data_IF_282249174835
#
_entry.id   IF_282249174835
#
_cell.length_a   1.000
_cell.length_b   1.000
_cell.length_c   1.000
_cell.angle_alpha   90.00
_cell.angle_beta   90.00
_cell.angle_gamma   90.00
#
_symmetry.space_group_name_H-M   'P 1'
#
loop_
_entity.id
_entity.type
_entity.pdbx_description
1 polymer ?
#
# COMPACT_ATOMS: atom_id res chain seq x y z
N UNK A 1 -3.40 7.56 -12.11
CA UNK A 1 -3.99 6.57 -11.25
C UNK A 1 -2.94 6.90 -9.44
N UNK A 2 -2.06 7.28 -8.86
CA UNK A 2 -1.23 7.41 -8.48
C UNK A 2 -2.13 7.96 -6.72
N UNK A 3 -3.34 8.48 -6.86
CA UNK A 3 -4.27 9.42 -6.15
C UNK A 3 -4.77 8.06 -5.52
N UNK A 4 -5.47 7.17 -6.25
CA UNK A 4 -6.14 6.29 -5.25
C UNK A 4 -5.31 4.80 -4.10
N UNK A 5 -3.99 5.01 -4.49
CA UNK A 5 -3.05 3.90 -3.58
C UNK A 5 -3.25 4.78 -2.63
N UNK A 6 -3.00 6.26 -2.42
CA UNK A 6 -2.31 7.13 -0.92
C UNK A 6 -3.85 7.42 -0.06
N UNK A 7 -4.67 7.60 -0.64
CA UNK A 7 -5.83 7.16 0.25
C UNK A 7 -6.45 6.12 1.19
N UNK A 8 -6.24 4.65 0.24
CA UNK A 8 -6.10 3.64 1.15
C UNK A 8 -5.05 3.17 2.04
N UNK A 9 -4.04 3.97 1.79
CA UNK A 9 -3.32 3.97 3.13
C UNK A 9 -3.54 4.73 4.50
N UNK A 10 -4.06 5.61 3.94
CA UNK A 10 -4.55 6.60 5.28
C UNK A 10 -6.08 5.83 5.88
N UNK A 11 -6.47 4.90 5.09
CA UNK A 11 -7.70 4.22 5.74
C UNK A 11 -7.27 3.28 6.62
N UNK A 12 -6.09 2.31 5.92
CA UNK A 12 -5.53 1.10 6.60
C UNK A 12 -4.72 1.29 8.35
N UNK A 13 -4.43 2.83 8.14
CA UNK A 13 -3.42 2.88 9.34
C UNK A 13 -3.93 4.05 9.77
N UNK A 14 -4.17 4.14 11.18
CA UNK A 14 -4.79 5.44 11.91
C UNK A 14 -3.38 6.28 12.64
N UNK A 15 -2.44 6.31 11.24
CA UNK A 15 -1.10 7.06 11.75
C UNK A 15 -1.39 8.70 11.79
N UNK A 16 -2.40 9.25 11.09
CA UNK A 16 -2.97 10.78 11.40
C UNK A 16 -3.53 10.77 12.73
N UNK A 17 -4.32 10.00 13.20
CA UNK A 17 -4.69 10.03 14.66
C UNK A 17 -3.52 9.91 15.76
N UNK A 18 -2.64 9.22 15.58
CA UNK A 18 -1.87 9.17 16.76
C UNK A 18 -0.58 10.00 16.72
N UNK A 19 -0.40 10.90 15.33
CA UNK A 19 0.77 12.10 14.94
C UNK A 19 -0.62 13.11 15.50
N UNK A 20 -1.44 13.03 15.56
CA UNK A 20 -2.39 14.49 16.65
C UNK A 20 -2.49 14.41 18.00
N UNK A 21 -2.87 12.75 18.24
CA UNK A 21 -2.62 12.78 20.18
C UNK A 21 -1.19 13.05 20.52
N UNK A 22 -0.52 13.03 19.85
CA UNK A 22 1.34 12.92 20.08
C UNK A 22 1.45 14.80 20.30
N UNK A 23 0.83 15.32 19.15
CA UNK A 23 1.07 17.19 19.94
C UNK A 23 0.55 17.49 20.37
N UNK A 24 -0.67 16.53 21.06
CA UNK A 24 -1.55 16.81 22.29
C UNK A 24 -0.79 16.32 23.80
N UNK A 25 0.40 15.14 23.39
CA UNK A 25 0.65 14.54 24.58
C UNK A 25 2.30 14.02 24.27
N UNK A 26 3.11 15.09 23.90
CA UNK A 26 4.55 15.09 23.58
C UNK A 26 4.85 14.16 23.99
N UNK A 27 5.07 14.05 25.74
CA UNK A 27 5.90 12.84 26.46
C UNK A 27 5.49 11.41 26.77
N UNK A 28 4.72 11.16 25.90
CA UNK A 28 3.42 10.36 26.28
C UNK A 28 3.86 8.92 25.35
N UNK A 29 4.91 8.08 26.87
CA UNK A 29 5.70 7.21 25.86
C UNK A 29 4.70 6.23 25.31
N UNK A 30 3.49 5.86 25.92
CA UNK A 30 2.46 4.57 25.53
C UNK A 30 2.06 5.58 23.36
N UNK A 31 2.10 6.63 23.50
CA UNK A 31 1.32 7.63 22.27
C UNK A 31 2.65 7.08 21.32
N UNK A 32 3.71 7.30 21.53
CA UNK A 32 4.78 7.46 20.89
C UNK A 32 5.27 6.02 20.70
N UNK A 33 5.26 5.05 21.50
CA UNK A 33 5.20 3.66 21.05
C UNK A 33 3.91 3.06 19.97
N UNK A 34 3.29 2.88 20.37
CA UNK A 34 1.86 3.23 19.20
C UNK A 34 2.03 3.84 17.55
N UNK A 35 1.95 5.14 18.08
CA UNK A 35 2.76 5.81 16.44
C UNK A 35 4.14 5.00 15.62
N UNK A 36 5.01 4.87 16.28
CA UNK A 36 6.09 3.97 15.66
C UNK A 36 5.60 2.65 15.13
N UNK A 37 4.95 1.91 15.83
CA UNK A 37 3.77 0.53 15.39
C UNK A 37 3.45 0.82 14.39
N UNK A 38 2.40 1.92 14.17
CA UNK A 38 1.27 2.35 12.71
C UNK A 38 2.61 2.73 11.58
N UNK A 39 3.48 3.62 12.23
CA UNK A 39 4.37 4.36 11.00
C UNK A 39 4.72 2.79 10.38
N UNK A 40 5.43 2.15 10.97
CA UNK A 40 6.07 0.68 10.67
C UNK A 40 5.58 -0.09 9.76
N UNK A 41 4.33 -0.54 10.21
CA UNK A 41 3.37 -1.05 9.41
C UNK A 41 2.81 -0.16 8.67
N UNK A 42 3.00 1.14 8.30
CA UNK A 42 2.60 1.75 6.71
C UNK A 42 3.77 1.72 6.09
N UNK A 43 4.84 2.01 6.43
CA UNK A 43 6.31 1.17 5.52
C UNK A 43 6.15 -0.01 4.93
N UNK A 44 5.57 -1.05 5.72
CA UNK A 44 5.81 -2.24 5.31
C UNK A 44 4.71 -2.11 3.85
N UNK A 45 3.69 -1.86 4.47
CA UNK A 45 2.34 -1.77 3.24
C UNK A 45 2.85 -1.13 2.65
N UNK A 46 3.60 -0.12 1.93
CA UNK A 46 3.91 0.69 0.75
C UNK A 46 5.06 0.21 0.28
N UNK A 47 5.78 -0.82 0.76
CA UNK A 47 7.25 -1.46 0.18
C UNK A 47 5.96 -2.84 -0.29
N UNK A 48 5.33 -3.80 0.14
CA UNK A 48 4.81 -4.58 -0.68
C UNK A 48 3.72 -4.17 -1.77
N UNK A 49 3.17 -3.18 -1.72
CA UNK A 49 2.44 -2.56 -2.95
C UNK A 49 3.54 -2.04 -3.90
N UNK A 50 4.81 -1.33 -3.34
CA UNK A 50 5.73 -1.22 -4.99
C UNK A 50 6.19 -2.54 -5.41
N UNK A 51 6.20 -3.51 -4.67
CA UNK A 51 6.54 -4.53 -5.34
C UNK A 51 5.58 -5.12 -6.38
N UNK A 52 4.00 -4.89 -5.72
CA UNK A 52 3.09 -5.31 -6.79
C UNK A 52 3.05 -4.62 -8.15
N UNK A 53 3.30 -3.14 -7.63
CA UNK A 53 3.25 -2.53 -9.20
C UNK A 53 4.27 -2.79 -9.89
N UNK A 54 5.07 -3.07 -9.67
CA UNK A 54 6.51 -3.47 -10.53
C UNK A 54 6.43 -4.75 -11.31
N UNK A 55 5.76 -5.73 -10.35
CA UNK A 55 5.40 -7.31 -10.60
C UNK A 55 4.34 -7.37 -11.83
N UNK A 56 3.39 -6.03 -11.35
CA UNK A 56 1.97 -6.10 -12.15
C UNK A 56 2.70 -5.52 -13.55
N UNK A 57 3.33 -4.25 -13.81
CA UNK A 57 3.81 -3.54 -14.82
C UNK A 57 4.65 -4.96 -15.74
N UNK A 58 5.72 -5.37 -15.06
CA UNK A 58 6.45 -6.42 -15.73
C UNK A 58 6.00 -7.37 -16.16
N UNK A 59 4.41 -8.30 -15.65
CA UNK A 59 3.61 -8.83 -16.18
C UNK A 59 3.07 -8.58 -17.25
N UNK A 60 2.22 -7.30 -17.44
CA UNK A 60 1.92 -7.17 -18.32
C UNK A 60 2.29 -7.06 -19.43
N UNK A 61 3.67 -6.71 -19.28
CA UNK A 61 4.53 -6.60 -20.49
C UNK A 61 4.65 -7.43 -20.99
N UNK A 62 4.97 -8.26 -20.54
CA UNK A 62 5.48 -9.99 -21.08
C UNK A 62 4.02 -10.84 -21.40
N UNK A 63 3.46 -10.03 -20.61
CA UNK A 63 1.91 -10.78 -21.70
C UNK A 63 1.05 -10.68 -22.78
N UNK A 64 1.64 -9.12 -22.89
CA UNK A 64 1.15 -8.07 -24.31
C UNK A 64 2.24 -8.72 -25.13
N UNK A 65 4.11 -8.78 -24.87
CA UNK A 65 4.60 -8.84 -26.03
C UNK A 65 4.69 -10.43 -26.38
N UNK A 66 4.43 -11.24 -25.22
CA UNK A 66 4.47 -13.00 -25.44
C UNK A 66 3.87 -14.02 -26.04
N UNK A 67 2.36 -12.99 -25.18
CA UNK A 67 1.35 -14.23 -24.63
C UNK A 67 0.25 -13.87 -24.86
N UNK A 68 0.05 -12.89 -25.38
CA UNK A 68 -1.42 -12.02 -25.86
C UNK A 68 -2.17 -12.80 -26.76
N UNK A 69 -1.23 -13.24 -27.94
CA UNK A 69 -2.01 -13.74 -29.38
C UNK A 69 -2.20 -15.00 -28.89
N UNK A 70 -1.70 -16.10 -28.22
CA UNK A 70 -2.21 -17.42 -27.76
C UNK A 70 -3.24 -17.42 -26.32
N UNK A 71 -3.30 -16.27 -25.90
CA UNK A 71 -4.43 -16.21 -24.91
C UNK A 71 -6.08 -16.48 -25.24
N UNK A 72 -7.07 -17.52 -24.90
CA UNK A 72 -8.11 -17.44 -25.42
C UNK A 72 -8.89 -17.48 -23.92
N UNK A 73 -9.55 -16.12 -23.14
CA UNK A 73 -10.44 -16.22 -22.40
C UNK A 73 -11.35 -17.25 -21.95
N UNK A 74 -11.08 -17.58 -20.81
CA UNK A 74 -12.54 -18.48 -20.87
C UNK A 74 -13.90 -17.62 -21.01
N UNK A 75 -14.86 -18.48 -21.38
CA UNK A 75 -16.24 -17.69 -21.31
C UNK A 75 -16.64 -17.67 -20.27
N UNK A 76 -17.06 -16.28 -20.49
CA UNK A 76 -17.33 -15.67 -18.60
C UNK A 76 -18.96 -16.42 -18.60
N UNK A 77 -18.74 -16.91 -16.92
CA UNK A 77 -20.02 -18.19 -17.31
C UNK A 77 -21.29 -17.19 -16.83
#
# INVERSE_FOLDING_TARGET
MSNNHLTCYTEVTPTSRFQEERKKQPDSLVVMKQLRKEQTKLKLLQSELNVEEVVNDRSWKVFHERCRLHYKPPKEQ
#
